data_IF_268494734429
#
_entry.id   IF_268494734429
#
_cell.length_a   1.000
_cell.length_b   1.000
_cell.length_c   1.000
_cell.angle_alpha   90.00
_cell.angle_beta   90.00
_cell.angle_gamma   90.00
#
_symmetry.space_group_name_H-M   'P 1'
#
loop_
_entity.id
_entity.type
_entity.pdbx_description
1 polymer ?
#
# COMPACT_ATOMS: atom_id res chain seq x y z
N UNK A 1 -70.58 -20.82 41.13
CA UNK A 1 -68.90 -20.63 40.85
C UNK A 1 -69.24 -18.93 41.30
N UNK A 2 -68.13 -18.69 42.35
CA UNK A 2 -68.14 -17.58 42.63
C UNK A 2 -67.25 -16.36 42.12
N UNK A 3 -68.22 -15.33 41.05
CA UNK A 3 -67.96 -14.11 40.41
C UNK A 3 -66.75 -13.50 40.86
N UNK A 4 -65.56 -14.09 41.30
CA UNK A 4 -64.05 -13.43 41.97
C UNK A 4 -62.98 -12.82 41.29
N UNK A 5 -63.47 -13.42 39.81
CA UNK A 5 -62.00 -12.69 38.91
C UNK A 5 -62.70 -11.12 38.20
N UNK A 6 -61.88 -9.96 38.35
CA UNK A 6 -61.75 -9.19 37.43
C UNK A 6 -61.45 -9.24 35.82
N UNK A 7 -59.90 -9.39 36.06
CA UNK A 7 -58.94 -9.10 34.62
C UNK A 7 -58.84 -10.47 34.55
N UNK A 8 -58.56 -10.91 33.20
CA UNK A 8 -57.68 -11.87 33.03
C UNK A 8 -56.39 -10.52 31.70
N UNK A 9 -55.12 -11.13 31.94
CA UNK A 9 -53.73 -10.00 30.81
C UNK A 9 -53.08 -11.52 30.63
N UNK A 10 -53.11 -11.62 28.87
CA UNK A 10 -52.41 -12.69 28.46
C UNK A 10 -51.20 -11.83 27.61
N UNK A 11 -49.83 -12.07 28.18
CA UNK A 11 -48.90 -11.58 27.98
C UNK A 11 -47.65 -12.70 27.60
N UNK A 12 -47.89 -12.97 26.02
CA UNK A 12 -47.52 -14.47 25.59
C UNK A 12 -47.40 -15.52 25.88
N UNK A 13 -46.92 -16.73 26.69
CA UNK A 13 -47.45 -17.79 27.98
C UNK A 13 -47.87 -17.45 28.59
N UNK A 14 -47.44 -16.52 29.43
CA UNK A 14 -47.97 -15.90 30.49
C UNK A 14 -49.47 -15.56 31.24
N UNK A 15 -49.93 -16.09 31.85
CA UNK A 15 -51.48 -15.53 31.97
C UNK A 15 -51.73 -14.94 33.61
N UNK A 16 -52.25 -13.67 33.75
CA UNK A 16 -52.30 -13.03 34.94
C UNK A 16 -53.63 -12.81 34.94
N UNK A 17 -54.23 -13.23 36.35
CA UNK A 17 -55.66 -13.42 36.74
C UNK A 17 -55.92 -12.33 38.07
N UNK A 18 -56.78 -11.50 37.56
CA UNK A 18 -56.27 -10.06 38.41
C UNK A 18 -57.69 -10.41 39.11
N UNK A 19 -57.97 -10.76 40.79
CA UNK A 19 -58.90 -11.20 41.59
C UNK A 19 -59.67 -9.98 41.93
N UNK A 20 -60.94 -10.31 42.59
CA UNK A 20 -61.98 -8.30 42.86
C UNK A 20 -61.42 -8.25 44.25
N UNK A 21 -60.51 -9.64 44.64
CA UNK A 21 -59.94 -9.24 46.35
C UNK A 21 -58.66 -8.82 46.11
N UNK A 22 -57.80 -8.01 45.41
CA UNK A 22 -56.60 -7.83 44.90
C UNK A 22 -55.66 -8.71 45.05
N UNK A 23 -55.91 -9.38 45.05
CA UNK A 23 -54.73 -10.92 44.71
C UNK A 23 -54.82 -11.58 43.30
N UNK A 24 -53.69 -10.86 42.81
CA UNK A 24 -52.79 -11.22 41.20
C UNK A 24 -52.10 -12.96 41.40
N UNK A 25 -53.09 -14.05 40.66
CA UNK A 25 -52.81 -14.88 40.35
C UNK A 25 -51.64 -14.71 38.88
N UNK A 26 -50.75 -15.62 38.75
CA UNK A 26 -50.08 -15.75 37.40
C UNK A 26 -50.29 -17.20 37.41
N UNK A 27 -50.24 -17.30 35.88
CA UNK A 27 -50.53 -19.25 35.33
C UNK A 27 -49.63 -18.86 34.16
N UNK A 28 -49.39 -20.16 33.55
CA UNK A 28 -48.80 -20.45 32.23
C UNK A 28 -49.64 -20.96 31.47
N UNK A 29 -49.70 -20.51 29.80
CA UNK A 29 -50.70 -20.98 29.19
C UNK A 29 -49.75 -22.03 28.33
N UNK A 30 -50.35 -23.03 27.40
CA UNK A 30 -49.58 -23.56 26.24
C UNK A 30 -49.18 -22.63 25.26
N UNK A 31 -48.11 -22.62 24.72
CA UNK A 31 -47.93 -21.60 23.46
C UNK A 31 -48.58 -21.55 22.36
N UNK A 32 -49.15 -22.47 22.02
CA UNK A 32 -50.28 -22.61 20.59
C UNK A 32 -51.79 -22.51 20.60
N UNK A 33 -51.88 -22.93 21.81
CA UNK A 33 -53.59 -22.78 22.15
C UNK A 33 -54.08 -21.28 22.57
N UNK A 34 -55.32 -21.46 22.16
CA UNK A 34 -55.79 -20.58 22.51
C UNK A 34 -56.55 -20.15 23.61
N UNK A 35 -56.38 -18.68 24.70
CA UNK A 35 -56.62 -19.16 25.62
C UNK A 35 -58.04 -19.38 26.18
N UNK A 36 -59.09 -18.79 25.19
CA UNK A 36 -60.64 -19.26 24.74
C UNK A 36 -60.71 -20.75 25.19
N UNK A 37 -59.72 -21.33 24.23
CA UNK A 37 -60.15 -22.72 23.96
C UNK A 37 -59.83 -23.37 25.64
N UNK A 38 -58.60 -23.25 25.93
CA UNK A 38 -58.49 -23.66 27.02
C UNK A 38 -59.41 -23.62 28.27
N UNK A 39 -59.85 -22.43 28.48
CA UNK A 39 -60.54 -22.41 29.76
C UNK A 39 -62.46 -22.82 29.46
N UNK A 40 -62.53 -22.57 28.26
CA UNK A 40 -63.75 -23.44 27.46
C UNK A 40 -63.51 -25.05 27.45
N UNK A 41 -62.26 -25.84 27.58
CA UNK A 41 -61.78 -26.52 28.04
C UNK A 41 -62.35 -27.24 29.19
N UNK A 42 -62.38 -26.13 30.37
CA UNK A 42 -62.09 -26.37 31.92
C UNK A 42 -63.59 -26.13 32.09
N UNK A 43 -64.84 -25.80 31.43
CA UNK A 43 -65.99 -25.98 31.61
C UNK A 43 -66.01 -24.62 32.10
N UNK A 44 -65.65 -23.25 31.50
CA UNK A 44 -66.24 -21.87 31.54
C UNK A 44 -67.26 -21.83 30.68
N UNK A 45 -68.00 -20.82 31.11
CA UNK A 45 -69.46 -21.02 29.65
C UNK A 45 -69.19 -19.34 29.01
N UNK A 46 -69.55 -19.38 28.04
CA UNK A 46 -69.32 -18.28 26.72
C UNK A 46 -69.65 -17.08 27.46
N UNK A 47 -70.98 -16.88 28.87
CA UNK A 47 -71.43 -16.27 29.53
C UNK A 47 -70.77 -15.78 30.47
N UNK A 48 -69.98 -16.15 31.10
CA UNK A 48 -68.94 -15.96 32.35
C UNK A 48 -67.99 -15.44 31.82
N UNK A 49 -67.47 -15.43 30.18
CA UNK A 49 -66.46 -14.92 29.46
C UNK A 49 -66.69 -13.63 29.11
N UNK A 50 -68.12 -13.50 28.60
CA UNK A 50 -68.21 -11.89 28.46
C UNK A 50 -68.33 -10.83 29.68
N UNK A 51 -68.37 -11.93 30.79
CA UNK A 51 -68.30 -10.90 32.09
C UNK A 51 -67.04 -10.43 32.38
N UNK A 52 -65.65 -10.93 31.99
CA UNK A 52 -64.31 -10.52 32.36
C UNK A 52 -63.73 -9.96 31.02
N UNK A 53 -63.21 -8.63 31.49
CA UNK A 53 -62.21 -8.05 29.99
C UNK A 53 -60.78 -9.13 29.66
N UNK A 54 -60.94 -9.54 28.76
CA UNK A 54 -59.67 -10.42 28.70
C UNK A 54 -58.57 -9.33 27.55
N UNK A 55 -57.25 -8.88 28.52
CA UNK A 55 -56.45 -8.18 27.31
C UNK A 55 -55.43 -9.33 26.96
N UNK A 56 -55.22 -9.21 25.26
CA UNK A 56 -53.81 -10.19 24.75
C UNK A 56 -52.65 -8.64 24.88
N UNK A 57 -51.46 -8.77 25.99
CA UNK A 57 -50.66 -7.86 25.43
C UNK A 57 -49.56 -8.54 25.23
N UNK A 58 -49.04 -7.79 23.90
CA UNK A 58 -47.41 -8.44 23.25
C UNK A 58 -46.53 -8.46 24.64
N UNK A 59 -45.71 -9.75 24.39
CA UNK A 59 -44.49 -9.67 25.27
C UNK A 59 -43.89 -8.55 24.68
N UNK A 60 -42.82 -7.86 26.07
CA UNK A 60 -42.06 -7.17 25.45
C UNK A 60 -40.51 -7.31 25.02
N UNK A 61 -40.67 -6.61 23.31
CA UNK A 61 -39.59 -7.82 22.66
C UNK A 61 -38.21 -7.49 22.76
N UNK A 62 -37.73 -6.98 23.87
CA UNK A 62 -36.55 -7.05 25.04
C UNK A 62 -35.07 -7.59 24.43
N UNK A 63 -35.50 -8.87 23.54
CA UNK A 63 -34.78 -9.73 22.49
C UNK A 63 -34.27 -9.34 21.40
N UNK A 64 -35.32 -9.01 20.75
CA UNK A 64 -35.34 -8.50 19.62
C UNK A 64 -34.08 -6.79 19.60
N UNK A 65 -34.35 -6.14 20.49
CA UNK A 65 -33.28 -4.89 20.47
C UNK A 65 -31.65 -5.62 20.99
N UNK A 66 -31.77 -6.45 21.52
CA UNK A 66 -30.12 -7.40 21.89
C UNK A 66 -29.74 -8.19 21.02
N UNK A 67 -30.92 -8.55 20.01
CA UNK A 67 -30.23 -9.13 18.83
C UNK A 67 -29.61 -8.41 17.72
N UNK A 68 -30.49 -7.19 17.38
CA UNK A 68 -30.19 -6.33 17.02
C UNK A 68 -28.99 -5.70 16.62
N UNK A 69 -28.72 -5.34 18.02
CA UNK A 69 -27.26 -4.73 18.88
C UNK A 69 -26.16 -5.36 18.34
N UNK A 70 -25.98 -6.78 18.51
CA UNK A 70 -24.81 -8.49 18.24
C UNK A 70 -24.48 -8.21 17.21
N UNK A 71 -26.01 -8.04 16.14
CA UNK A 71 -25.69 -8.13 14.82
C UNK A 71 -24.76 -7.42 14.40
N UNK A 72 -24.97 -5.41 14.28
CA UNK A 72 -24.15 -4.31 14.22
C UNK A 72 -22.88 -4.56 14.77
N UNK A 73 -22.43 -5.39 15.78
CA UNK A 73 -21.36 -5.12 16.59
C UNK A 73 -19.66 -5.87 15.26
N UNK A 74 -20.14 -6.35 14.53
CA UNK A 74 -19.00 -6.55 13.47
C UNK A 74 -18.87 -5.63 12.10
N UNK A 75 -20.02 -5.04 11.88
CA UNK A 75 -20.18 -3.86 11.25
C UNK A 75 -19.30 -2.58 11.73
N UNK A 76 -19.68 -1.95 13.29
CA UNK A 76 -19.20 -1.47 13.72
C UNK A 76 -16.84 -1.51 14.10
N UNK A 77 -16.97 -2.98 14.29
CA UNK A 77 -15.46 -3.07 14.64
C UNK A 77 -14.76 -2.48 13.13
N UNK A 78 -15.73 -3.21 11.90
CA UNK A 78 -14.68 -2.43 10.25
C UNK A 78 -14.50 -1.02 10.11
N UNK A 79 -15.89 -0.31 10.67
CA UNK A 79 -16.12 1.01 10.47
C UNK A 79 -14.78 1.61 11.53
N UNK A 80 -14.85 1.47 12.54
CA UNK A 80 -13.99 1.92 13.83
C UNK A 80 -12.27 1.37 13.42
N UNK A 81 -12.43 -0.33 12.70
CA UNK A 81 -10.75 -0.35 12.22
C UNK A 81 -10.07 0.39 11.19
N UNK A 82 -11.34 0.81 9.72
CA UNK A 82 -11.13 1.66 9.00
C UNK A 82 -10.52 3.21 9.38
N UNK A 83 -11.63 4.04 10.09
CA UNK A 83 -11.27 4.99 10.92
C UNK A 83 -9.91 5.13 11.24
N UNK A 84 -9.50 3.82 11.95
CA UNK A 84 -8.14 3.72 13.13
C UNK A 84 -6.98 3.95 11.89
N UNK A 85 -7.09 3.01 10.90
CA UNK A 85 -6.26 3.32 9.85
C UNK A 85 -6.48 4.50 8.86
N UNK A 86 -7.58 5.24 8.81
CA UNK A 86 -7.67 6.53 8.23
C UNK A 86 -6.56 7.78 9.25
N UNK A 87 -6.66 7.71 9.85
CA UNK A 87 -6.34 8.39 11.19
C UNK A 87 -4.56 8.30 11.48
N UNK A 88 -4.54 6.73 10.99
CA UNK A 88 -3.05 6.42 11.35
C UNK A 88 -2.17 6.81 9.80
N UNK A 89 -3.21 7.28 8.68
CA UNK A 89 -2.59 7.21 7.65
C UNK A 89 -2.68 8.94 7.13
N UNK A 90 -3.49 9.27 7.86
CA UNK A 90 -3.65 11.13 7.93
C UNK A 90 -2.78 12.15 8.49
N UNK A 91 -2.11 11.56 9.68
CA UNK A 91 -1.19 12.11 10.42
C UNK A 91 0.42 11.99 9.75
N UNK A 92 0.93 10.86 9.17
CA UNK A 92 1.31 10.84 8.59
C UNK A 92 1.99 10.13 7.02
N UNK A 93 0.66 10.46 6.30
CA UNK A 93 0.62 9.50 4.78
C UNK A 93 0.71 10.67 3.67
N UNK A 94 0.17 11.75 3.97
CA UNK A 94 0.11 12.56 2.44
C UNK A 94 1.50 12.98 1.67
N UNK A 95 2.75 12.10 2.59
CA UNK A 95 3.88 12.29 1.63
C UNK A 95 4.23 11.03 1.14
N UNK A 96 3.22 9.54 1.70
CA UNK A 96 3.71 8.12 1.22
C UNK A 96 2.88 7.67 -0.04
N UNK A 97 2.21 8.50 -0.46
CA UNK A 97 0.85 8.58 -1.58
C UNK A 97 1.72 9.03 -2.98
N UNK A 98 2.55 10.30 -2.21
CA UNK A 98 3.43 10.96 -3.69
C UNK A 98 4.52 10.15 -3.56
N UNK A 99 4.96 9.25 -2.95
CA UNK A 99 6.42 8.17 -3.05
C UNK A 99 6.12 7.00 -4.06
N UNK A 100 4.64 6.73 -3.85
CA UNK A 100 4.87 5.12 -5.35
C UNK A 100 5.25 5.07 -6.30
N UNK A 101 5.57 6.97 -7.14
CA UNK A 101 6.37 6.72 -8.09
C UNK A 101 7.28 7.39 -8.45
N UNK A 102 8.23 7.48 -7.31
CA UNK A 102 9.69 7.59 -6.89
C UNK A 102 9.95 6.31 -6.43
N UNK A 103 10.59 5.37 -6.77
CA UNK A 103 11.25 4.38 -6.51
C UNK A 103 11.90 4.38 -5.36
N UNK A 104 11.72 3.45 -3.91
CA UNK A 104 12.37 2.90 -3.33
C UNK A 104 13.27 2.05 -3.12
N UNK A 105 13.44 2.19 -4.61
CA UNK A 105 14.89 1.65 -5.17
C UNK A 105 16.65 2.55 -4.39
N UNK A 106 16.55 1.96 -2.95
CA UNK A 106 18.15 2.02 -2.78
C UNK A 106 18.59 3.63 -3.20
N UNK A 107 18.65 4.31 -2.45
CA UNK A 107 19.42 5.47 -2.36
C UNK A 107 20.55 5.46 -4.25
N UNK A 108 19.70 6.00 -4.83
CA UNK A 108 20.70 6.44 -6.23
C UNK A 108 21.80 7.59 -5.71
N UNK A 109 22.60 7.09 -6.25
CA UNK A 109 23.75 7.75 -6.34
C UNK A 109 24.19 8.42 -5.60
N UNK A 110 24.20 8.40 -4.38
CA UNK A 110 25.49 9.26 -3.47
C UNK A 110 26.61 9.31 -4.33
N UNK A 111 27.22 10.19 -4.73
CA UNK A 111 27.91 9.77 -6.21
C UNK A 111 29.84 9.81 -5.69
N UNK A 112 29.87 8.80 -6.05
CA UNK A 112 30.99 7.97 -5.36
C UNK A 112 32.24 8.75 -5.68
N UNK A 113 33.03 8.84 -4.39
CA UNK A 113 34.78 9.00 -4.80
C UNK A 113 35.46 8.56 -4.80
N UNK A 114 35.42 7.86 -5.70
CA UNK A 114 36.74 6.44 -5.69
C UNK A 114 38.03 6.90 -5.66
N UNK A 115 38.21 6.00 -4.76
CA UNK A 115 39.82 6.27 -4.13
C UNK A 115 41.12 5.69 -5.25
N UNK A 116 40.38 4.90 -5.80
CA UNK A 116 41.28 4.04 -6.75
C UNK A 116 41.79 4.94 -8.20
N UNK A 117 43.44 4.55 -8.17
CA UNK A 117 44.10 5.25 -9.25
C UNK A 117 44.61 4.40 -10.12
N UNK A 118 45.38 4.65 -11.10
CA UNK A 118 45.53 4.38 -12.22
C UNK A 118 46.86 3.03 -11.98
N UNK A 119 47.47 3.51 -10.78
CA UNK A 119 48.53 2.88 -9.90
C UNK A 119 47.90 1.48 -9.76
N UNK A 120 46.58 1.26 -9.13
CA UNK A 120 46.01 0.61 -8.58
C UNK A 120 45.34 -0.74 -9.98
N UNK A 121 45.81 -0.12 -11.40
CA UNK A 121 44.88 -0.70 -12.09
C UNK A 121 46.15 -1.66 -12.99
N UNK A 122 46.51 -3.01 -13.28
CA UNK A 122 47.87 -3.53 -13.99
C UNK A 122 47.55 -3.71 -15.17
N UNK A 123 48.30 -3.39 -16.58
CA UNK A 123 48.33 -3.44 -17.52
C UNK A 123 47.46 -2.28 -18.62
N UNK A 124 47.52 -2.52 -19.41
CA UNK A 124 46.43 -1.66 -20.50
C UNK A 124 47.22 -0.41 -20.89
N UNK A 125 48.83 -0.24 -20.51
CA UNK A 125 49.24 1.08 -20.82
C UNK A 125 48.98 2.16 -21.94
N UNK A 126 48.55 1.73 -23.32
CA UNK A 126 48.03 2.61 -24.27
C UNK A 126 46.62 2.90 -23.82
N UNK A 127 46.02 2.26 -22.89
CA UNK A 127 44.43 3.20 -23.02
C UNK A 127 44.73 3.55 -21.57
N UNK A 128 45.51 3.55 -20.79
CA UNK A 128 46.22 4.86 -19.51
C UNK A 128 46.32 6.10 -20.05
N UNK A 129 47.22 5.66 -21.02
CA UNK A 129 47.95 7.16 -21.66
C UNK A 129 46.92 7.70 -22.59
N UNK A 130 45.93 7.50 -22.88
CA UNK A 130 44.79 8.44 -23.72
C UNK A 130 44.19 8.71 -22.41
N UNK A 131 43.71 7.77 -21.99
CA UNK A 131 42.42 8.45 -20.45
C UNK A 131 43.30 9.25 -19.39
N UNK A 132 44.70 9.41 -19.48
CA UNK A 132 45.72 10.38 -18.82
C UNK A 132 44.93 12.01 -19.08
N UNK A 133 45.08 11.67 -20.76
CA UNK A 133 44.56 13.57 -21.27
C UNK A 133 43.47 13.59 -20.86
N UNK A 134 42.03 12.53 -20.78
CA UNK A 134 40.96 13.13 -19.80
C UNK A 134 41.02 13.58 -18.36
N UNK A 135 42.11 12.72 -17.52
CA UNK A 135 42.13 13.09 -16.51
C UNK A 135 42.40 14.82 -15.63
N UNK A 136 43.48 14.89 -17.08
CA UNK A 136 44.17 16.48 -17.40
C UNK A 136 42.98 17.36 -17.16
N UNK A 137 42.25 16.91 -18.51
CA UNK A 137 40.84 18.06 -19.01
C UNK A 137 39.98 18.04 -17.52
N UNK A 138 40.30 17.44 -16.52
CA UNK A 138 38.97 17.35 -15.81
C UNK A 138 39.49 18.29 -14.27
N UNK A 139 40.65 17.86 -14.67
CA UNK A 139 41.68 18.84 -13.17
C UNK A 139 41.78 19.98 -13.87
N UNK A 140 42.39 20.30 -15.04
CA UNK A 140 42.40 21.59 -15.32
C UNK A 140 41.88 22.04 -16.65
N UNK A 141 40.74 22.51 -16.69
CA UNK A 141 39.85 22.85 -17.59
C UNK A 141 39.98 24.16 -18.29
N UNK A 142 40.74 24.79 -17.29
CA UNK A 142 40.59 26.41 -17.74
C UNK A 142 41.93 26.41 -19.38
N UNK A 143 42.65 25.96 -18.79
CA UNK A 143 43.69 25.46 -19.60
C UNK A 143 43.42 25.49 -21.51
N UNK A 144 42.94 23.97 -21.38
CA UNK A 144 42.18 23.81 -22.44
C UNK A 144 41.22 24.64 -22.94
N UNK A 145 40.32 25.19 -22.41
CA UNK A 145 39.35 26.15 -22.95
C UNK A 145 40.04 26.86 -23.19
N UNK A 146 41.28 28.21 -22.78
CA UNK A 146 42.02 29.05 -23.27
C UNK A 146 42.68 28.43 -24.97
N UNK A 147 42.80 27.33 -24.98
CA UNK A 147 43.66 26.78 -26.43
C UNK A 147 42.87 26.63 -27.25
N UNK A 148 40.96 27.11 -27.36
CA UNK A 148 39.53 26.45 -27.86
C UNK A 148 39.87 25.00 -28.23
N UNK A 149 40.49 24.14 -27.30
CA UNK A 149 40.38 22.93 -27.57
C UNK A 149 38.91 22.42 -26.94
N UNK A 150 38.51 21.13 -27.79
CA UNK A 150 36.74 20.77 -27.01
C UNK A 150 36.60 19.89 -26.14
N UNK A 151 36.76 19.69 -25.34
CA UNK A 151 36.35 18.11 -24.34
C UNK A 151 35.82 17.61 -24.98
N UNK A 152 36.90 16.02 -24.93
CA UNK A 152 35.85 14.61 -25.38
C UNK A 152 34.65 14.73 -24.38
N UNK A 153 33.21 14.25 -25.05
CA UNK A 153 32.13 14.36 -24.50
C UNK A 153 31.83 12.76 -24.34
N UNK A 154 32.45 11.77 -24.78
CA UNK A 154 32.99 10.49 -23.93
C UNK A 154 33.86 9.80 -24.45
N UNK A 155 33.73 8.65 -23.40
CA UNK A 155 34.63 7.72 -24.05
C UNK A 155 33.67 6.25 -24.06
N UNK A 156 34.14 5.33 -25.28
CA UNK A 156 33.71 3.99 -25.67
C UNK A 156 35.07 3.13 -25.11
N UNK A 157 34.61 2.48 -24.17
CA UNK A 157 35.55 1.41 -23.88
C UNK A 157 35.17 -0.21 -24.11
N UNK A 158 35.99 -1.19 -25.07
CA UNK A 158 35.44 -2.18 -25.66
C UNK A 158 36.22 -2.79 -25.82
N UNK A 159 36.10 -4.46 -24.96
CA UNK A 159 37.09 -5.50 -24.91
C UNK A 159 36.52 -6.84 -23.96
N UNK A 160 36.90 -7.65 -24.20
CA UNK A 160 36.37 -8.66 -23.32
C UNK A 160 35.92 -8.38 -21.74
N UNK A 161 34.78 -9.39 -21.62
CA UNK A 161 34.70 -9.33 -20.10
C UNK A 161 35.70 -9.44 -19.38
N UNK A 162 36.09 -9.19 -17.98
CA UNK A 162 37.19 -8.86 -17.34
C UNK A 162 38.35 -8.53 -17.38
N UNK A 163 38.27 -7.83 -18.60
CA UNK A 163 39.52 -6.65 -18.55
C UNK A 163 39.99 -5.74 -17.95
N UNK A 164 38.98 -5.05 -16.65
CA UNK A 164 39.20 -4.09 -15.79
C UNK A 164 38.94 -2.91 -16.60
N UNK A 165 37.39 -2.95 -17.25
CA UNK A 165 37.33 -1.45 -18.24
C UNK A 165 36.51 -0.67 -17.03
N UNK A 166 35.89 -1.60 -15.94
CA UNK A 166 35.02 -0.50 -14.51
C UNK A 166 36.05 -0.36 -13.54
N UNK A 167 36.88 -0.61 -13.59
CA UNK A 167 38.41 -0.22 -12.41
C UNK A 167 39.19 1.12 -12.99
N UNK A 168 39.24 0.69 -14.38
CA UNK A 168 39.78 1.75 -14.64
C UNK A 168 38.99 3.24 -15.27
N UNK A 169 37.94 2.68 -15.45
CA UNK A 169 36.84 4.26 -15.26
C UNK A 169 36.73 4.36 -13.54
N UNK A 170 36.97 3.80 -12.65
CA UNK A 170 37.26 4.57 -11.51
C UNK A 170 38.40 5.09 -11.66
N UNK A 171 39.63 4.41 -11.30
CA UNK A 171 41.01 4.96 -11.61
C UNK A 171 41.15 6.40 -12.47
N UNK A 172 40.53 6.45 -13.20
CA UNK A 172 40.27 8.18 -13.89
C UNK A 172 39.86 8.79 -13.21
N UNK A 173 38.38 8.71 -12.32
CA UNK A 173 37.37 9.37 -11.51
C UNK A 173 38.43 9.54 -10.40
N UNK A 174 39.07 8.43 -9.60
CA UNK A 174 39.79 8.54 -8.70
C UNK A 174 41.44 9.92 -8.94
N UNK A 175 42.04 9.57 -9.99
CA UNK A 175 43.16 10.47 -10.39
C UNK A 175 42.11 11.80 -10.93
N UNK A 176 41.54 11.92 -11.39
CA UNK A 176 40.99 13.54 -11.35
C UNK A 176 40.33 14.11 -10.00
N UNK A 177 39.95 13.65 -9.42
CA UNK A 177 39.36 13.97 -7.48
C UNK A 177 37.42 13.84 -8.06
N UNK A 178 37.44 13.39 -8.62
CA UNK A 178 35.83 14.00 -8.87
C UNK A 178 34.96 12.51 -8.99
N UNK A 179 33.62 13.43 -8.18
CA UNK A 179 32.56 12.29 -8.66
C UNK A 179 32.14 11.34 -9.35
N UNK A 180 31.95 10.61 -8.96
CA UNK A 180 31.55 9.22 -10.05
C UNK A 180 30.13 8.70 -9.53
N UNK A 181 29.36 8.42 -11.18
CA UNK A 181 28.40 8.10 -11.23
C UNK A 181 27.90 7.03 -11.59
N UNK A 182 27.72 5.60 -10.97
CA UNK A 182 27.66 4.42 -12.48
C UNK A 182 26.44 3.84 -12.29
N UNK A 183 26.07 3.77 -13.80
CA UNK A 183 24.58 2.94 -13.93
C UNK A 183 25.22 1.66 -15.29
N UNK A 184 24.17 1.07 -14.71
CA UNK A 184 24.40 -0.36 -16.05
C UNK A 184 23.13 -0.14 -17.15
N UNK A 185 23.45 0.19 -18.31
CA UNK A 185 22.72 0.03 -19.69
C UNK A 185 21.49 -1.25 -19.73
N UNK A 186 21.16 -1.80 -18.86
CA UNK A 186 20.13 -2.84 -18.40
C UNK A 186 19.31 -2.17 -17.72
N UNK A 187 19.66 -1.47 -16.84
CA UNK A 187 18.83 -0.08 -15.41
C UNK A 187 17.75 0.69 -16.60
N UNK A 188 17.72 0.61 -17.83
CA UNK A 188 17.40 1.82 -19.16
C UNK A 188 16.30 0.91 -19.44
N UNK A 189 16.47 -0.61 -19.88
CA UNK A 189 15.31 -0.91 -20.35
C UNK A 189 14.25 -1.43 -19.64
N UNK A 190 13.09 -1.14 -19.16
CA UNK A 190 11.93 -1.68 -18.52
C UNK A 190 10.68 -1.83 -19.86
N UNK A 191 10.17 -2.92 -18.99
CA UNK A 191 8.96 -3.31 -19.71
C UNK A 191 7.95 -1.91 -19.87
N UNK A 192 7.74 -1.19 -18.77
CA UNK A 192 7.11 0.07 -18.67
C UNK A 192 7.70 1.76 -19.68
N UNK A 193 6.55 2.08 -20.55
CA UNK A 193 7.24 2.79 -21.12
C UNK A 193 7.64 4.44 -20.41
N UNK A 194 9.09 4.81 -21.13
CA UNK A 194 9.38 6.22 -20.39
C UNK A 194 9.31 5.95 -19.14
N UNK A 195 9.81 4.77 -18.52
CA UNK A 195 10.71 4.81 -17.18
C UNK A 195 12.31 5.10 -17.24
N UNK A 196 12.61 4.11 -18.24
CA UNK A 196 14.43 4.34 -18.73
C UNK A 196 14.46 5.61 -18.92
N UNK A 197 13.71 6.36 -19.64
CA UNK A 197 13.55 7.83 -20.08
C UNK A 197 13.82 8.87 -19.18
N UNK A 198 12.85 8.32 -18.43
CA UNK A 198 13.06 9.44 -17.10
C UNK A 198 14.30 9.13 -16.39
N UNK A 199 14.50 8.05 -15.81
CA UNK A 199 15.84 7.79 -15.41
C UNK A 199 17.85 8.11 -15.86
N UNK A 200 17.50 7.97 -16.98
CA UNK A 200 18.65 8.87 -17.84
C UNK A 200 18.09 10.67 -17.93
N UNK A 201 17.06 11.24 -17.90
CA UNK A 201 17.27 12.33 -17.31
C UNK A 201 17.83 12.68 -16.30
N UNK A 202 17.01 12.09 -15.08
CA UNK A 202 17.34 11.92 -13.76
C UNK A 202 18.85 11.61 -13.55
N UNK A 203 19.27 10.86 -14.04
CA UNK A 203 20.89 10.67 -13.62
C UNK A 203 21.56 11.78 -14.14
N UNK A 204 21.33 12.68 -15.55
CA UNK A 204 22.60 13.51 -16.13
C UNK A 204 21.94 14.84 -15.27
N UNK A 205 20.61 15.04 -14.89
CA UNK A 205 20.57 16.39 -13.78
C UNK A 205 21.07 16.05 -12.30
N UNK A 206 21.10 14.82 -12.34
CA UNK A 206 21.97 15.13 -10.76
C UNK A 206 23.70 15.48 -11.11
N UNK A 207 24.53 14.80 -12.19
CA UNK A 207 25.41 14.64 -12.91
C UNK A 207 26.10 16.34 -12.59
N UNK A 208 24.52 17.05 -13.61
CA UNK A 208 25.09 18.73 -14.13
C UNK A 208 25.20 19.57 -12.62
N UNK A 209 24.44 18.94 -11.17
CA UNK A 209 24.31 19.38 -10.22
C UNK A 209 25.78 19.23 -9.35
N UNK A 210 26.93 17.62 -9.98
CA UNK A 210 27.73 17.87 -8.89
C UNK A 210 28.98 18.14 -10.26
N UNK A 211 29.00 18.47 -11.15
CA UNK A 211 30.26 18.70 -12.19
C UNK A 211 31.01 20.11 -11.75
N UNK A 212 32.17 19.08 -11.54
CA UNK A 212 32.91 18.40 -13.00
C UNK A 212 32.82 16.74 -12.32
N UNK A 213 32.23 15.79 -13.05
CA UNK A 213 31.75 14.50 -12.51
C UNK A 213 32.20 13.83 -13.77
N UNK A 214 32.45 12.20 -13.61
CA UNK A 214 32.17 11.10 -14.51
C UNK A 214 30.91 10.69 -14.22
N UNK A 215 30.01 10.22 -15.43
CA UNK A 215 29.32 9.21 -15.70
C UNK A 215 29.50 7.89 -16.33
N UNK A 216 29.51 7.08 -15.53
CA UNK A 216 29.61 5.25 -16.06
C UNK A 216 28.56 4.60 -16.50
N UNK A 217 28.31 4.34 -17.49
CA UNK A 217 27.25 3.58 -18.10
C UNK A 217 28.00 2.25 -18.63
N UNK A 218 28.14 1.06 -17.48
CA UNK A 218 28.42 -0.32 -18.21
C UNK A 218 27.27 -1.12 -19.23
N UNK A 219 27.56 -1.95 -20.29
CA UNK A 219 26.61 -2.69 -20.54
C UNK A 219 25.75 -1.84 -21.67
N UNK A 220 26.24 -0.86 -21.99
CA UNK A 220 25.51 0.13 -23.14
C UNK A 220 24.91 -0.61 -23.70
N UNK A 221 25.31 -1.84 -24.69
CA UNK A 221 24.77 -2.48 -25.66
C UNK A 221 23.40 -2.82 -25.61
N UNK A 222 22.82 -3.22 -24.33
CA UNK A 222 22.23 -3.35 -23.76
C UNK A 222 20.55 -1.93 -24.21
N UNK A 223 21.32 -0.70 -24.50
CA UNK A 223 20.01 -0.02 -24.79
C UNK A 223 21.09 0.82 -26.13
N UNK A 224 21.73 0.06 -26.84
CA UNK A 224 22.63 0.71 -28.12
C UNK A 224 21.76 -0.50 -29.03
N UNK A 225 21.24 -1.01 -29.05
CA UNK A 225 20.77 -2.02 -30.24
C UNK A 225 19.78 -1.41 -30.60
N UNK A 226 20.04 -1.48 -32.54
CA UNK A 226 19.45 -0.67 -33.14
C UNK A 226 17.83 -1.29 -33.36
N UNK A 227 16.93 -0.57 -33.51
CA UNK A 227 15.31 -0.80 -33.76
C UNK A 227 15.51 -1.60 -35.32
N UNK A 228 15.52 -2.92 -34.83
CA UNK A 228 15.10 -3.68 -35.90
C UNK A 228 13.97 -3.78 -36.37
N UNK A 229 13.48 -3.79 -37.49
CA UNK A 229 11.91 -3.65 -37.99
C UNK A 229 11.34 -5.23 -37.32
N UNK A 230 10.66 -4.42 -36.22
CA UNK A 230 9.96 -5.87 -35.86
C UNK A 230 8.85 -6.40 -36.45
N UNK A 231 8.74 -7.11 -37.34
CA UNK A 231 7.96 -7.91 -37.63
C UNK A 231 7.51 -8.45 -36.71
N UNK A 232 6.36 -7.91 -35.75
CA UNK A 232 5.34 -7.83 -35.15
C UNK A 232 4.67 -9.43 -34.86
N UNK A 233 5.48 -10.41 -34.64
CA UNK A 233 5.11 -11.69 -34.44
C UNK A 233 4.49 -12.46 -32.87
N UNK A 234 3.54 -12.31 -32.36
CA UNK A 234 2.53 -12.51 -31.37
C UNK A 234 1.36 -12.33 -30.64
N UNK A 235 0.27 -12.05 -31.85
CA UNK A 235 -1.16 -11.95 -31.46
C UNK A 235 -1.50 -10.54 -31.35
#
# INVERSE_FOLDING_TARGET
MDNRVAQITVQGDVVTVEMKDDVDLRSRKEGDESIFNTLAAFGVTEEQLDQITVEVQSAPNSGAIFNWLIMLLPMILIFAFFIFIMRQAGGAGQNRAMQFGRSRARRMDSADRPTVTFDDVAGSDEAKEELAEVVEFLREPQKFAALGARIPKGVLMVGAPGTGKTLLAKAVAGEAGVPFFSSSGSEFVEMFVGVGASRVRDLFEQAKKNSPCIIFVDEIDAVGRHRGAGMGGGN
#
